data_IF_619783393231
#
_entry.id   IF_619783393231
#
_cell.length_a   1.000
_cell.length_b   1.000
_cell.length_c   1.000
_cell.angle_alpha   90.00
_cell.angle_beta   90.00
_cell.angle_gamma   90.00
#
_symmetry.space_group_name_H-M   'P 1'
#
loop_
_entity.id
_entity.type
_entity.pdbx_description
1 polymer ?
#
# COMPACT_ATOMS: atom_id res chain seq x y z
N UNK A 1 -52.46 39.63 -54.62
CA UNK A 1 -51.53 39.83 -54.04
C UNK A 1 -51.05 38.17 -53.77
N UNK A 2 -50.09 37.63 -54.08
CA UNK A 2 -49.57 36.55 -53.63
C UNK A 2 -49.11 36.25 -52.27
N UNK A 3 -48.67 35.69 -51.39
CA UNK A 3 -48.20 35.57 -50.21
C UNK A 3 -46.49 35.03 -50.35
N UNK A 4 -45.56 35.40 -50.33
CA UNK A 4 -44.09 34.41 -50.32
C UNK A 4 -44.24 33.13 -49.99
N UNK A 5 -43.69 32.28 -50.01
CA UNK A 5 -43.72 31.37 -49.91
C UNK A 5 -42.33 30.85 -48.57
N UNK A 6 -42.79 30.01 -47.32
CA UNK A 6 -41.80 30.11 -46.39
C UNK A 6 -40.17 29.77 -46.87
N UNK A 7 -38.96 30.21 -46.31
CA UNK A 7 -37.66 29.60 -46.27
C UNK A 7 -37.44 28.44 -46.07
N UNK A 8 -36.58 27.62 -46.90
CA UNK A 8 -36.58 26.56 -46.48
C UNK A 8 -35.56 26.37 -45.20
N UNK A 9 -35.49 25.18 -44.73
CA UNK A 9 -34.91 24.81 -43.47
C UNK A 9 -33.06 24.43 -43.80
N UNK A 10 -32.82 25.24 -43.18
CA UNK A 10 -31.33 25.30 -42.85
C UNK A 10 -30.36 24.22 -42.50
N UNK A 11 -30.04 23.49 -43.39
CA UNK A 11 -29.23 22.50 -43.54
C UNK A 11 -27.93 22.01 -41.98
N UNK A 12 -28.11 21.07 -41.15
CA UNK A 12 -27.36 21.15 -40.11
C UNK A 12 -25.76 21.62 -40.60
N UNK A 13 -25.65 22.17 -40.11
CA UNK A 13 -23.52 22.33 -39.93
C UNK A 13 -22.99 21.36 -40.25
N UNK A 14 -22.30 20.79 -40.80
CA UNK A 14 -21.44 19.99 -40.73
C UNK A 14 -20.28 19.52 -39.58
N UNK A 15 -20.48 19.86 -38.28
CA UNK A 15 -19.41 19.95 -37.35
C UNK A 15 -18.08 18.72 -37.99
N UNK A 16 -17.15 19.34 -38.40
CA UNK A 16 -16.26 18.37 -38.46
C UNK A 16 -15.70 17.39 -37.63
N UNK A 17 -16.13 16.00 -38.10
CA UNK A 17 -15.68 15.10 -37.24
C UNK A 17 -13.96 15.09 -36.60
N UNK A 18 -13.84 15.24 -35.39
CA UNK A 18 -12.60 15.41 -34.81
C UNK A 18 -12.00 13.41 -35.06
N UNK A 19 -10.49 13.84 -35.32
CA UNK A 19 -9.70 12.49 -36.05
C UNK A 19 -9.89 11.37 -34.57
N UNK A 20 -10.79 10.39 -35.27
CA UNK A 20 -11.43 9.22 -34.22
C UNK A 20 -9.89 8.43 -34.37
N UNK A 21 -8.90 8.37 -32.63
CA UNK A 21 -8.00 7.61 -32.49
C UNK A 21 -7.77 6.10 -32.18
N UNK A 22 -9.18 5.62 -32.55
CA UNK A 22 -9.91 4.21 -32.98
C UNK A 22 -10.11 4.07 -33.93
N UNK A 23 -9.90 2.96 -34.36
CA UNK A 23 -10.87 2.19 -35.60
C UNK A 23 -12.03 1.47 -35.44
N UNK A 24 -12.63 1.78 -36.39
CA UNK A 24 -14.22 1.08 -35.82
C UNK A 24 -14.11 -0.33 -35.87
N UNK A 25 -13.45 -1.35 -36.08
CA UNK A 25 -12.84 -2.21 -35.80
C UNK A 25 -12.74 -2.25 -34.12
N UNK A 26 -11.76 -1.74 -34.22
CA UNK A 26 -11.06 -1.41 -32.38
C UNK A 26 -12.37 -1.06 -31.43
N UNK A 27 -12.94 0.14 -32.07
CA UNK A 27 -14.46 0.13 -31.28
C UNK A 27 -15.20 -1.09 -31.00
N UNK A 28 -15.07 -1.76 -31.81
CA UNK A 28 -16.77 -2.96 -31.95
C UNK A 28 -15.94 -3.82 -31.00
N UNK A 29 -14.59 -4.05 -31.11
CA UNK A 29 -13.82 -5.37 -30.32
C UNK A 29 -14.19 -4.46 -28.62
N UNK A 30 -13.52 -3.56 -28.46
CA UNK A 30 -13.90 -2.92 -27.44
C UNK A 30 -15.02 -3.15 -26.58
N UNK A 31 -16.53 -2.91 -27.39
CA UNK A 31 -17.86 -2.88 -27.09
C UNK A 31 -17.89 -4.24 -26.61
N UNK A 32 -17.16 -5.46 -27.06
CA UNK A 32 -17.62 -6.68 -26.94
C UNK A 32 -16.31 -7.53 -25.28
N UNK A 33 -15.95 -6.46 -25.10
CA UNK A 33 -14.85 -6.59 -23.52
C UNK A 33 -16.21 -7.11 -22.64
N UNK A 34 -15.36 -8.84 -22.13
CA UNK A 34 -16.17 -8.92 -20.64
C UNK A 34 -16.35 -8.05 -19.52
N UNK A 35 -17.40 -8.01 -19.17
CA UNK A 35 -17.39 -6.73 -17.97
C UNK A 35 -16.50 -7.42 -17.12
N UNK A 36 -16.15 -8.30 -16.59
CA UNK A 36 -15.43 -8.80 -15.50
C UNK A 36 -13.80 -8.35 -16.15
N UNK A 37 -13.00 -8.29 -17.23
CA UNK A 37 -12.18 -7.82 -17.66
C UNK A 37 -11.78 -6.34 -17.63
N UNK A 38 -13.09 -5.37 -17.72
CA UNK A 38 -13.08 -3.95 -17.99
C UNK A 38 -13.01 -4.02 -16.59
N UNK A 39 -13.66 -4.27 -15.47
CA UNK A 39 -13.56 -4.71 -14.50
C UNK A 39 -12.20 -4.92 -13.77
N UNK A 40 -11.66 -5.71 -14.45
CA UNK A 40 -9.87 -5.99 -13.39
C UNK A 40 -9.22 -4.51 -14.36
N UNK A 41 -9.13 -4.26 -15.44
CA UNK A 41 -8.50 -3.09 -16.50
C UNK A 41 -8.57 -1.77 -15.15
N UNK A 42 -9.74 -1.48 -14.55
CA UNK A 42 -10.22 -0.12 -13.87
C UNK A 42 -9.25 -0.64 -12.73
N UNK A 43 -8.63 -1.33 -11.87
CA UNK A 43 -8.28 -1.53 -10.69
C UNK A 43 -6.55 -1.25 -11.36
N UNK A 44 -6.55 0.59 -11.04
CA UNK A 44 -5.01 0.72 -10.75
C UNK A 44 -4.17 0.48 -10.26
N UNK A 45 -4.45 -0.42 -8.90
CA UNK A 45 -3.26 -0.88 -8.35
C UNK A 45 -3.16 -2.43 -8.66
N UNK A 46 -1.77 -2.79 -8.90
CA UNK A 46 -1.55 -3.94 -9.39
C UNK A 46 -1.39 -5.37 -8.50
N UNK A 47 -0.94 -4.66 -7.29
CA UNK A 47 -1.07 -5.51 -6.26
C UNK A 47 -2.71 -5.57 -6.23
N UNK A 48 -3.66 -4.70 -5.87
CA UNK A 48 -4.78 -4.61 -5.49
C UNK A 48 -5.59 -5.91 -7.04
N UNK A 49 -5.37 -5.40 -7.94
CA UNK A 49 -5.99 -5.88 -9.05
C UNK A 49 -5.44 -7.92 -9.26
N UNK A 50 -4.22 -7.96 -8.54
CA UNK A 50 -3.95 -9.48 -8.32
C UNK A 50 -4.72 -10.13 -7.00
N UNK A 51 -4.43 -9.17 -6.02
CA UNK A 51 -5.20 -10.17 -4.66
C UNK A 51 -6.79 -10.01 -5.16
N UNK A 52 -7.19 -9.24 -5.96
CA UNK A 52 -8.87 -9.18 -5.84
C UNK A 52 -8.95 -10.25 -7.07
N UNK A 53 -7.67 -10.41 -7.93
CA UNK A 53 -7.93 -12.02 -9.04
C UNK A 53 -7.81 -13.20 -8.48
N UNK A 54 -7.28 -13.06 -7.65
CA UNK A 54 -7.00 -14.34 -6.60
C UNK A 54 -8.32 -14.81 -6.16
N UNK A 55 -8.79 -13.36 -4.72
CA UNK A 55 -10.04 -13.76 -4.33
C UNK A 55 -11.19 -14.03 -4.72
N UNK A 56 -11.43 -13.40 -6.29
CA UNK A 56 -12.37 -13.91 -7.66
C UNK A 56 -12.58 -15.26 -7.68
N UNK A 57 -11.04 -15.36 -8.35
CA UNK A 57 -11.03 -16.98 -8.54
C UNK A 57 -11.08 -18.06 -7.55
N UNK A 58 -11.17 -17.95 -6.64
CA UNK A 58 -11.09 -18.49 -5.25
C UNK A 58 -12.58 -18.70 -5.12
N UNK A 59 -13.66 -17.91 -5.61
CA UNK A 59 -14.73 -17.77 -5.22
C UNK A 59 -15.87 -18.44 -6.39
N UNK A 60 -14.92 -18.11 -7.93
CA UNK A 60 -15.76 -19.03 -8.88
C UNK A 60 -15.66 -20.78 -8.66
N UNK A 61 -13.90 -20.86 -7.97
CA UNK A 61 -13.86 -22.42 -7.66
C UNK A 61 -14.52 -22.79 -6.79
N UNK A 62 -14.59 -22.36 -5.87
CA UNK A 62 -15.86 -22.60 -4.94
C UNK A 62 -17.35 -22.98 -4.65
N UNK A 63 -17.70 -22.09 -5.89
CA UNK A 63 -19.10 -22.07 -6.18
C UNK A 63 -19.24 -22.85 -7.89
N UNK A 64 -17.96 -23.50 -8.42
CA UNK A 64 -18.68 -24.06 -10.15
C UNK A 64 -18.42 -22.95 -10.85
N UNK A 65 -18.41 -21.83 -10.86
CA UNK A 65 -18.40 -20.68 -11.70
C UNK A 65 -17.14 -20.87 -12.92
N UNK A 66 -17.38 -20.98 -14.00
CA UNK A 66 -16.60 -21.61 -15.36
C UNK A 66 -16.65 -20.34 -16.22
N UNK A 67 -17.59 -19.82 -16.41
CA UNK A 67 -18.30 -18.60 -17.78
C UNK A 67 -18.46 -17.44 -16.85
N UNK A 68 -17.75 -16.37 -17.39
CA UNK A 68 -18.51 -14.50 -16.53
C UNK A 68 -19.96 -14.75 -16.33
N UNK A 69 -20.54 -15.09 -17.29
CA UNK A 69 -22.07 -14.89 -17.43
C UNK A 69 -22.92 -15.40 -16.27
N UNK A 70 -22.30 -16.87 -15.87
CA UNK A 70 -22.90 -17.39 -14.72
C UNK A 70 -22.94 -16.24 -13.35
N UNK A 71 -22.18 -15.42 -13.11
CA UNK A 71 -22.37 -14.44 -11.99
C UNK A 71 -23.22 -13.86 -11.73
N UNK A 72 -24.29 -13.54 -12.89
CA UNK A 72 -26.01 -13.58 -12.88
C UNK A 72 -26.77 -13.92 -12.09
N UNK A 73 -26.18 -15.42 -11.88
CA UNK A 73 -27.20 -16.64 -11.28
C UNK A 73 -26.44 -16.46 -9.37
N UNK A 74 -25.48 -15.88 -9.32
CA UNK A 74 -24.82 -15.71 -8.14
C UNK A 74 -26.33 -14.86 -7.18
N UNK A 75 -26.82 -15.92 -5.46
CA UNK A 75 -27.51 -15.73 -4.96
C UNK A 75 -26.56 -15.14 -3.77
N UNK A 76 -27.46 -14.79 -2.71
CA UNK A 76 -26.77 -14.32 -0.97
C UNK A 76 -26.53 -16.10 -0.46
N UNK A 77 -27.14 -16.82 -0.57
CA UNK A 77 -27.08 -18.33 -0.25
C UNK A 77 -25.39 -18.66 -0.60
N UNK A 78 -25.34 -18.27 -1.79
CA UNK A 78 -24.21 -18.33 -2.30
C UNK A 78 -22.61 -17.92 -1.50
N UNK A 79 -22.96 -16.50 -1.26
CA UNK A 79 -21.92 -16.02 -0.39
C UNK A 79 -21.75 -16.33 0.82
N UNK A 80 -22.55 -16.88 1.51
CA UNK A 80 -22.87 -16.79 2.46
C UNK A 80 -22.19 -18.40 2.72
N UNK A 81 -22.69 -19.51 2.18
CA UNK A 81 -22.09 -20.75 2.19
C UNK A 81 -20.28 -20.28 2.30
N UNK A 82 -19.98 -19.50 1.10
CA UNK A 82 -18.38 -19.44 0.94
C UNK A 82 -18.03 -18.75 2.21
N UNK A 83 -18.47 -17.82 2.65
CA UNK A 83 -18.49 -17.23 4.18
C UNK A 83 -17.84 -18.30 5.28
N UNK A 84 -19.04 -19.05 5.54
CA UNK A 84 -18.77 -20.02 6.55
C UNK A 84 -17.97 -21.05 6.03
N UNK A 85 -17.79 -21.80 4.49
CA UNK A 85 -15.96 -22.41 4.06
C UNK A 85 -15.24 -21.66 4.59
N UNK A 86 -14.94 -20.73 4.16
CA UNK A 86 -13.33 -19.35 4.37
C UNK A 86 -13.42 -19.26 5.81
N UNK A 87 -14.66 -19.82 6.68
CA UNK A 87 -14.90 -19.59 8.33
C UNK A 87 -14.26 -20.83 9.06
N UNK A 88 -14.56 -22.05 8.31
CA UNK A 88 -14.24 -23.14 8.63
C UNK A 88 -12.69 -23.70 8.30
N UNK A 89 -12.16 -23.34 7.26
CA UNK A 89 -10.98 -23.49 6.85
C UNK A 89 -10.10 -22.06 7.94
N UNK A 90 -10.44 -21.87 8.88
CA UNK A 90 -9.92 -21.14 9.95
C UNK A 90 -9.32 -19.66 9.15
N UNK A 91 -9.72 -19.36 8.44
CA UNK A 91 -8.83 -18.35 7.56
C UNK A 91 -9.12 -16.58 8.66
N UNK A 92 -7.86 -15.63 8.66
CA UNK A 92 -8.37 -14.54 9.71
C UNK A 92 -9.54 -14.15 8.97
N UNK A 93 -10.13 -13.17 9.98
CA UNK A 93 -11.18 -12.35 10.18
C UNK A 93 -10.98 -11.39 9.29
N UNK A 94 -9.99 -10.72 9.09
CA UNK A 94 -9.44 -9.58 8.23
C UNK A 94 -9.10 -10.38 6.52
N UNK A 95 -9.06 -11.28 6.19
CA UNK A 95 -8.73 -12.13 4.91
C UNK A 95 -9.87 -11.98 4.77
N UNK A 96 -10.88 -13.15 5.28
CA UNK A 96 -12.42 -13.19 5.11
C UNK A 96 -12.81 -11.66 4.75
N UNK A 97 -12.95 -10.82 5.45
CA UNK A 97 -13.34 -9.57 5.07
C UNK A 97 -12.51 -8.67 3.78
N UNK A 98 -11.58 -9.17 3.19
CA UNK A 98 -10.83 -8.36 2.29
C UNK A 98 -11.63 -9.43 0.89
N UNK A 99 -11.62 -11.03 1.06
CA UNK A 99 -12.15 -11.34 -0.04
C UNK A 99 -13.79 -11.44 -0.29
N UNK A 100 -14.45 -10.68 0.80
CA UNK A 100 -16.06 -10.63 0.52
C UNK A 100 -15.77 -9.12 -0.02
N UNK A 101 -15.03 -8.30 0.40
CA UNK A 101 -14.86 -6.54 0.09
C UNK A 101 -14.48 -6.96 -1.68
N UNK A 102 -13.55 -7.67 -2.44
CA UNK A 102 -12.89 -7.99 -3.65
C UNK A 102 -14.28 -8.29 -4.13
N UNK A 103 -15.23 -9.49 -3.89
CA UNK A 103 -16.37 -10.11 -4.79
C UNK A 103 -17.44 -8.75 -4.52
N UNK A 104 -17.72 -7.99 -3.18
CA UNK A 104 -18.45 -6.89 -3.06
C UNK A 104 -18.33 -5.87 -4.62
N UNK A 105 -17.18 -5.86 -4.39
CA UNK A 105 -16.78 -4.40 -5.80
C UNK A 105 -17.23 -4.78 -6.89
N UNK A 106 -16.37 -6.39 -7.24
CA UNK A 106 -17.07 -6.30 -8.86
C UNK A 106 -18.71 -7.00 -8.45
N UNK A 107 -19.39 -6.81 -8.06
CA UNK A 107 -20.71 -7.19 -8.06
C UNK A 107 -21.49 -5.76 -8.11
N UNK A 108 -20.82 -5.27 -7.65
CA UNK A 108 -21.05 -3.17 -7.73
C UNK A 108 -21.02 -2.81 -8.62
N UNK A 109 -19.62 -3.09 -9.36
CA UNK A 109 -19.66 -2.73 -10.96
C UNK A 109 -20.64 -3.44 -11.94
N UNK A 110 -20.70 -4.86 -11.65
CA UNK A 110 -22.13 -6.05 -12.93
C UNK A 110 -23.26 -5.14 -12.29
N UNK A 111 -23.59 -4.21 -10.97
CA UNK A 111 -24.80 -3.50 -11.08
C UNK A 111 -24.68 -2.43 -11.85
N UNK A 112 -23.42 -1.80 -11.61
CA UNK A 112 -23.56 -0.53 -12.34
C UNK A 112 -23.44 -0.65 -14.34
N UNK A 113 -23.33 -1.72 -14.61
CA UNK A 113 -23.32 -2.07 -15.88
C UNK A 113 -24.32 -2.73 -16.40
N UNK A 114 -25.09 -2.78 -15.54
CA UNK A 114 -26.68 -3.20 -15.80
C UNK A 114 -26.56 -4.63 -15.85
N UNK A 115 -25.17 -5.45 -15.33
CA UNK A 115 -25.74 -7.28 -15.89
C UNK A 115 -26.67 -7.81 -14.62
N UNK A 116 -26.44 -7.20 -13.32
CA UNK A 116 -27.41 -8.12 -12.31
C UNK A 116 -28.34 -6.67 -11.67
N UNK A 117 -29.37 -6.48 -10.73
CA UNK A 117 -30.03 -5.90 -10.40
C UNK A 117 -29.97 -5.79 -9.27
N UNK A 118 -29.13 -6.46 -8.49
CA UNK A 118 -28.55 -5.99 -7.35
C UNK A 118 -27.34 -6.90 -6.67
N UNK A 119 -26.77 -6.49 -5.70
CA UNK A 119 -25.30 -6.99 -5.15
C UNK A 119 -25.61 -7.82 -4.02
N UNK A 120 -25.42 -9.37 -4.43
CA UNK A 120 -25.61 -10.40 -3.22
C UNK A 120 -24.80 -10.39 -2.02
N UNK A 121 -23.83 -9.48 -2.45
CA UNK A 121 -22.72 -9.89 -0.70
C UNK A 121 -23.42 -8.37 0.10
N UNK A 122 -23.99 -7.46 -0.21
CA UNK A 122 -24.98 -6.30 0.55
C UNK A 122 -25.63 -7.53 1.68
N UNK A 123 -25.24 -6.93 2.42
CA UNK A 123 -25.73 -7.20 3.72
C UNK A 123 -25.44 -8.74 3.97
N UNK A 124 -24.32 -9.31 3.71
CA UNK A 124 -23.71 -10.34 4.34
C UNK A 124 -23.12 -10.21 5.63
N UNK A 125 -23.29 -10.24 6.71
CA UNK A 125 -22.13 -9.89 7.81
C UNK A 125 -20.76 -10.17 7.66
N UNK A 126 -20.43 -9.30 8.38
CA UNK A 126 -18.44 -9.59 7.87
C UNK A 126 -17.82 -9.74 9.30
N UNK A 127 -17.00 -11.06 9.71
CA UNK A 127 -16.41 -11.36 10.81
C UNK A 127 -15.94 -9.84 11.67
N UNK A 128 -16.04 -10.22 12.54
CA UNK A 128 -16.25 -8.74 13.58
C UNK A 128 -13.88 -8.93 13.75
N UNK A 129 -13.76 -7.88 13.42
CA UNK A 129 -11.68 -7.97 13.80
C UNK A 129 -12.35 -7.93 15.57
N UNK A 130 -11.40 -8.96 16.06
CA UNK A 130 -11.08 -8.78 17.30
C UNK A 130 -10.30 -7.21 17.54
N UNK A 131 -10.03 -6.81 18.68
CA UNK A 131 -9.91 -5.54 19.47
C UNK A 131 -8.42 -5.75 18.18
N UNK A 132 -8.22 -4.81 18.03
CA UNK A 132 -6.80 -4.72 17.08
C UNK A 132 -5.36 -4.06 17.94
N UNK A 133 -5.75 -4.62 19.51
CA UNK A 133 -4.27 -4.60 19.98
C UNK A 133 -3.03 -4.83 19.54
N UNK A 134 -2.38 -3.94 18.64
CA UNK A 134 -1.02 -4.01 18.32
C UNK A 134 -0.62 -5.67 18.31
N UNK A 135 -1.44 -6.50 17.41
CA UNK A 135 -1.06 -7.33 16.51
C UNK A 135 0.18 -6.87 16.08
N UNK A 136 1.21 -6.46 15.56
CA UNK A 136 2.09 -6.28 15.39
C UNK A 136 3.52 -6.06 16.11
N UNK A 137 3.97 -7.14 16.51
CA UNK A 137 5.16 -6.78 17.87
C UNK A 137 5.91 -5.49 17.10
N UNK A 138 6.43 -4.98 18.23
CA UNK A 138 7.70 -3.70 18.25
C UNK A 138 8.63 -4.38 18.65
N UNK A 139 9.83 -4.09 18.47
CA UNK A 139 10.73 -4.85 18.82
C UNK A 139 11.10 -3.69 19.85
N UNK A 140 11.94 -3.70 20.66
CA UNK A 140 13.09 -3.34 22.08
C UNK A 140 13.93 -2.37 21.77
N UNK A 141 13.86 -1.50 21.93
CA UNK A 141 15.03 -0.33 21.57
C UNK A 141 16.65 -1.55 21.27
N UNK A 142 16.78 -2.41 22.62
CA UNK A 142 18.08 -3.40 22.77
C UNK A 142 17.90 -4.10 20.96
N UNK A 143 16.58 -4.82 20.61
CA UNK A 143 16.65 -5.49 20.10
C UNK A 143 16.86 -4.33 18.35
N UNK A 144 16.07 -3.35 18.36
CA UNK A 144 16.39 -2.70 17.32
C UNK A 144 17.78 -1.84 17.18
N UNK A 145 18.52 -1.59 17.97
CA UNK A 145 19.67 -1.72 17.94
C UNK A 145 21.01 -2.49 17.51
N UNK A 146 20.53 -3.55 18.04
CA UNK A 146 21.47 -4.89 17.54
C UNK A 146 20.91 -5.49 15.72
N UNK A 147 19.81 -5.34 15.71
CA UNK A 147 18.80 -5.12 14.46
C UNK A 147 20.28 -4.38 12.60
N UNK A 148 20.12 -3.07 13.60
CA UNK A 148 20.62 -1.96 13.08
C UNK A 148 22.34 -1.84 12.78
N UNK A 149 22.69 -2.76 13.75
CA UNK A 149 24.07 -3.06 13.84
C UNK A 149 24.50 -4.39 13.26
N UNK A 150 23.78 -5.49 12.74
CA UNK A 150 24.12 -7.11 12.51
C UNK A 150 24.81 -7.17 11.13
N UNK A 151 24.64 -5.92 10.10
CA UNK A 151 25.45 -6.02 8.72
C UNK A 151 26.55 -5.52 8.84
N UNK A 152 27.74 -6.02 8.14
CA UNK A 152 28.75 -6.37 7.79
C UNK A 152 29.31 -4.31 7.69
N UNK A 153 30.19 -3.89 8.13
CA UNK A 153 30.12 -2.51 7.63
C UNK A 153 30.76 -2.39 6.70
N UNK A 154 32.00 -2.95 6.45
CA UNK A 154 33.20 -3.56 5.43
C UNK A 154 32.93 -3.98 4.04
N UNK A 155 31.75 -3.98 3.61
CA UNK A 155 30.94 -4.74 2.58
C UNK A 155 30.24 -3.69 2.35
N UNK A 156 30.14 -3.51 0.80
CA UNK A 156 29.28 -2.54 0.21
C UNK A 156 28.02 -2.71 0.51
N UNK A 157 27.37 -4.08 0.09
CA UNK A 157 26.26 -4.86 0.66
C UNK A 157 25.79 -4.16 1.93
N UNK A 158 26.90 -4.56 3.05
CA UNK A 158 26.22 -4.30 4.47
C UNK A 158 26.08 -2.96 5.08
N UNK A 159 26.85 -1.67 4.04
CA UNK A 159 26.11 -0.50 3.97
C UNK A 159 25.29 0.02 3.57
N UNK A 160 24.77 -1.02 2.58
CA UNK A 160 23.63 -0.86 1.79
C UNK A 160 22.29 -1.25 2.98
N UNK A 161 22.67 -2.14 3.45
CA UNK A 161 21.75 -2.83 4.19
C UNK A 161 21.24 -2.20 5.71
N UNK A 162 22.24 -1.22 6.18
CA UNK A 162 22.53 -0.46 7.21
C UNK A 162 21.76 0.81 7.01
N UNK A 163 21.80 1.29 6.38
CA UNK A 163 21.44 2.35 6.00
C UNK A 163 19.40 2.16 5.37
N UNK A 164 19.22 0.84 5.21
CA UNK A 164 18.00 0.76 4.60
C UNK A 164 17.50 0.46 6.03
N UNK A 165 17.86 -0.42 6.86
CA UNK A 165 17.30 -0.69 8.29
C UNK A 165 17.32 0.69 9.21
N UNK A 166 18.12 1.60 9.00
CA UNK A 166 18.08 2.89 9.64
C UNK A 166 16.96 3.73 9.00
N UNK A 167 16.64 3.95 7.73
CA UNK A 167 15.48 4.41 7.06
C UNK A 167 14.19 4.10 7.54
N UNK A 168 14.10 2.68 7.46
CA UNK A 168 13.09 1.45 8.23
C UNK A 168 12.55 2.11 9.59
N UNK A 169 13.33 2.27 10.78
CA UNK A 169 13.59 2.35 11.89
C UNK A 169 13.26 3.92 12.18
N UNK A 170 14.47 4.51 11.98
CA UNK A 170 13.96 6.00 12.25
C UNK A 170 12.93 7.07 11.55
N UNK A 171 12.41 6.35 10.26
CA UNK A 171 11.63 7.40 9.40
C UNK A 171 9.91 6.26 9.26
N UNK A 172 9.85 5.25 9.28
CA UNK A 172 8.74 4.11 9.61
C UNK A 172 8.48 4.31 8.20
N UNK A 173 9.07 4.14 7.01
CA UNK A 173 8.61 3.94 5.60
C UNK A 173 7.80 2.68 5.61
N UNK A 174 6.87 3.05 4.99
CA UNK A 174 6.32 1.44 4.31
C UNK A 174 7.51 0.99 3.13
N UNK A 175 7.78 -0.35 3.30
CA UNK A 175 8.34 -1.01 2.31
C UNK A 175 8.36 -0.60 1.10
N UNK A 176 7.21 -0.34 -0.10
CA UNK A 176 7.18 0.23 -0.77
C UNK A 176 7.74 1.53 -1.21
N UNK A 177 7.38 2.03 0.16
CA UNK A 177 7.72 3.64 0.03
C UNK A 177 9.45 3.48 -0.11
N UNK A 178 10.14 2.66 0.68
CA UNK A 178 11.17 2.65 0.57
C UNK A 178 11.89 2.08 -0.85
N UNK A 179 11.42 1.08 -1.77
CA UNK A 179 11.94 0.76 -2.66
C UNK A 179 11.82 1.79 -3.73
N UNK A 180 10.97 2.63 -3.89
CA UNK A 180 10.04 3.71 -4.43
C UNK A 180 10.97 4.86 -4.43
N UNK A 181 12.05 5.45 -3.55
CA UNK A 181 12.95 6.49 -3.13
C UNK A 181 13.79 6.24 -4.06
N UNK A 182 14.42 7.49 -4.70
CA UNK A 182 15.29 7.72 -5.86
C UNK A 182 16.34 8.34 -5.22
N UNK A 183 17.68 8.94 -5.89
CA UNK A 183 18.91 9.25 -5.41
C UNK A 183 18.08 10.82 -4.86
N UNK A 184 17.40 11.66 -6.25
CA UNK A 184 16.64 13.17 -6.06
C UNK A 184 15.80 13.29 -4.77
N UNK A 185 15.00 11.59 -4.62
CA UNK A 185 14.29 11.84 -3.23
C UNK A 185 15.18 12.68 -1.93
N UNK A 186 16.36 12.02 -1.68
CA UNK A 186 17.27 12.09 -1.07
C UNK A 186 17.86 13.76 -0.96
N UNK A 187 17.44 14.71 -0.35
CA UNK A 187 17.76 16.35 -0.71
C UNK A 187 17.35 17.06 0.35
N UNK A 188 18.57 18.21 0.10
CA UNK A 188 18.31 19.42 1.35
C UNK A 188 17.28 20.07 0.75
N UNK A 189 16.21 20.26 1.89
CA UNK A 189 15.49 21.60 2.21
C UNK A 189 15.07 22.20 3.15
N UNK A 190 15.33 23.20 2.80
CA UNK A 190 15.11 24.34 3.78
C UNK A 190 16.57 24.40 4.94
N UNK A 191 17.47 24.05 4.32
CA UNK A 191 18.77 23.56 4.86
C UNK A 191 18.93 22.18 6.10
N UNK A 192 17.71 21.53 5.54
CA UNK A 192 17.59 20.09 6.63
C UNK A 192 17.60 19.02 5.61
N UNK A 193 18.48 17.92 5.73
CA UNK A 193 18.20 16.69 4.59
C UNK A 193 17.15 15.95 4.80
N UNK A 194 16.27 15.88 3.85
CA UNK A 194 15.11 15.39 3.50
C UNK A 194 14.71 14.87 2.60
N UNK A 195 13.57 13.30 3.45
CA UNK A 195 13.42 12.35 2.48
C UNK A 195 12.19 12.69 1.95
N UNK A 196 11.63 12.73 0.42
CA UNK A 196 10.36 13.49 -0.05
C UNK A 196 9.82 11.82 -0.19
N UNK A 197 8.93 11.43 0.52
CA UNK A 197 8.49 9.80 0.62
C UNK A 197 6.70 9.83 -0.21
N UNK A 198 6.59 9.32 -1.77
CA UNK A 198 5.98 9.18 -2.43
C UNK A 198 4.97 8.45 -1.59
N UNK A 199 3.56 8.52 -1.37
CA UNK A 199 2.90 7.66 -0.85
C UNK A 199 1.22 7.21 -1.82
N UNK A 200 0.76 6.90 -1.17
CA UNK A 200 -0.66 6.06 -2.09
C UNK A 200 -1.57 7.63 -2.64
N UNK A 201 -2.21 7.46 -3.76
CA UNK A 201 -2.68 8.43 -4.37
C UNK A 201 -1.96 9.51 -5.15
N UNK A 202 -0.37 9.64 -4.93
CA UNK A 202 0.29 10.81 -5.16
C UNK A 202 0.73 12.01 -4.55
N UNK A 203 0.72 11.14 -3.32
CA UNK A 203 0.93 12.85 -2.25
C UNK A 203 2.03 12.28 -1.61
N UNK A 204 2.88 12.88 -1.25
CA UNK A 204 4.00 13.56 -1.22
C UNK A 204 4.52 13.88 0.45
N UNK A 205 5.03 12.85 0.98
CA UNK A 205 5.40 13.32 2.60
C UNK A 205 7.01 14.09 2.28
N UNK A 206 7.33 14.84 3.05
CA UNK A 206 9.00 15.32 3.52
C UNK A 206 9.22 15.15 4.78
N UNK A 207 10.11 14.36 4.99
CA UNK A 207 10.58 13.93 6.68
C UNK A 207 11.96 14.24 6.51
N UNK A 208 12.27 15.02 7.58
CA UNK A 208 13.25 15.40 7.93
C UNK A 208 14.31 13.76 8.21
N UNK A 209 15.32 13.89 7.64
CA UNK A 209 16.51 12.57 7.65
C UNK A 209 17.24 12.65 9.25
N UNK A 210 17.08 11.29 10.25
CA UNK A 210 17.60 11.22 11.22
C UNK A 210 19.25 11.50 10.77
N UNK A 211 19.54 12.07 11.71
CA UNK A 211 21.38 11.98 11.58
C UNK A 211 21.80 10.56 11.56
N UNK A 212 22.07 9.83 12.23
CA UNK A 212 22.23 8.91 11.89
C UNK A 212 21.85 7.74 10.57
N UNK A 213 20.83 8.40 9.97
CA UNK A 213 20.57 7.67 8.75
C UNK A 213 20.52 8.39 8.02
N UNK A 214 21.30 10.03 7.72
CA UNK A 214 22.14 10.67 6.87
C UNK A 214 23.75 9.46 6.68
N UNK A 215 23.81 9.93 7.63
CA UNK A 215 25.60 8.87 7.97
C UNK A 215 25.34 8.19 7.41
N UNK A 216 24.46 6.92 7.40
CA UNK A 216 24.58 5.52 6.42
C UNK A 216 23.96 5.63 5.48
N UNK A 217 23.42 6.62 4.96
CA UNK A 217 23.11 7.10 3.57
C UNK A 217 24.47 7.31 2.31
N UNK A 218 24.86 8.52 3.20
CA UNK A 218 25.87 8.91 2.66
C UNK A 218 27.12 7.80 2.51
N UNK A 219 27.31 7.40 3.49
CA UNK A 219 28.35 6.21 3.60
C UNK A 219 28.21 4.94 2.50
N UNK A 220 26.89 4.94 1.80
CA UNK A 220 26.68 4.05 1.39
C UNK A 220 26.28 4.28 -0.53
N UNK A 221 26.32 5.97 -0.65
CA UNK A 221 26.11 6.22 -1.20
C UNK A 221 27.71 6.70 -2.16
N UNK A 222 28.41 7.18 -1.25
CA UNK A 222 30.09 6.96 -1.59
C UNK A 222 31.05 5.65 -1.95
N UNK A 223 30.48 4.82 -1.15
CA UNK A 223 31.19 3.36 -1.71
C UNK A 223 30.36 3.06 -3.12
N UNK A 224 28.87 2.89 -3.66
CA UNK A 224 28.33 2.75 -4.10
C UNK A 224 28.41 3.50 -5.62
N UNK A 225 28.80 4.76 -5.76
CA UNK A 225 29.65 5.99 -6.58
C UNK A 225 28.09 6.20 -7.34
N UNK A 226 27.37 5.85 -6.85
CA UNK A 226 25.76 6.41 -8.08
C UNK A 226 25.23 7.62 -7.70
N UNK A 227 25.87 8.49 -6.82
CA UNK A 227 25.13 9.38 -6.23
C UNK A 227 24.45 10.83 -7.49
N UNK A 228 25.34 10.88 -9.02
CA UNK A 228 24.86 11.54 -9.64
C UNK A 228 23.91 10.93 -10.25
N UNK A 229 23.21 9.55 -10.09
CA UNK A 229 22.25 9.14 -11.34
C UNK A 229 20.94 9.53 -9.86
N UNK A 230 20.70 11.08 -10.29
CA UNK A 230 19.43 11.43 -9.66
C UNK A 230 18.15 10.38 -9.80
N UNK A 231 17.85 10.08 -11.13
CA UNK A 231 16.52 9.20 -11.47
C UNK A 231 16.65 8.12 -11.13
N UNK A 232 17.79 7.46 -10.55
CA UNK A 232 18.22 5.98 -10.82
C UNK A 232 17.84 5.88 -8.70
N UNK A 233 17.81 4.35 -8.18
CA UNK A 233 17.10 4.25 -6.89
C UNK A 233 18.10 4.49 -6.21
N UNK A 234 17.69 5.16 -5.04
CA UNK A 234 18.29 5.08 -3.42
C UNK A 234 19.01 3.80 -3.06
N UNK A 235 18.39 3.32 -3.07
CA UNK A 235 18.55 1.78 -2.92
C UNK A 235 18.85 0.67 -4.29
N UNK A 236 19.93 0.65 -4.42
CA UNK A 236 19.98 -0.61 -5.14
C UNK A 236 20.50 -2.42 -5.26
N UNK A 237 20.28 -3.25 -5.62
CA UNK A 237 20.82 -4.29 -5.49
C UNK A 237 22.87 -4.08 -5.78
N UNK A 238 23.03 -5.14 -4.98
CA UNK A 238 24.91 -5.15 -4.80
C UNK A 238 24.78 -6.57 -5.25
N UNK A 239 25.41 -6.94 -6.31
CA UNK A 239 26.32 -8.19 -6.46
C UNK A 239 27.27 -8.20 -7.48
N UNK A 240 28.06 -8.82 -6.65
CA UNK A 240 29.80 -8.73 -7.05
C UNK A 240 30.48 -7.48 -6.59
N UNK A 241 30.10 -6.50 -5.85
CA UNK A 241 30.67 -5.57 -4.92
C UNK A 241 30.39 -4.68 -6.28
N UNK A 242 29.06 -4.65 -6.56
CA UNK A 242 28.32 -3.40 -7.46
C UNK A 242 27.12 -3.15 -7.53
N UNK A 243 26.62 -2.04 -7.58
CA UNK A 243 25.15 -1.88 -6.64
C UNK A 243 24.69 -1.30 -8.44
N UNK A 244 23.56 -2.05 -8.55
CA UNK A 244 23.36 -1.79 -9.86
C UNK A 244 21.50 -2.32 -9.79
N UNK A 245 20.76 -1.80 -10.71
CA UNK A 245 19.50 -2.29 -10.82
C UNK A 245 18.50 -1.56 -9.66
N UNK A 246 17.11 -2.06 -9.29
CA UNK A 246 16.19 -1.99 -8.65
C UNK A 246 15.99 -2.82 -7.63
N UNK A 247 16.05 -2.69 -6.14
CA UNK A 247 15.87 -3.37 -4.62
C UNK A 247 14.37 -3.63 -4.53
N UNK A 248 13.77 -5.00 -4.91
CA UNK A 248 12.52 -5.29 -4.68
C UNK A 248 11.72 -5.31 -3.26
N UNK A 249 10.68 -4.85 -2.79
CA UNK A 249 10.09 -4.80 -1.35
C UNK A 249 10.43 -6.30 -0.91
N UNK A 250 9.94 -7.41 -1.95
CA UNK A 250 10.14 -9.07 -1.19
C UNK A 250 11.71 -8.87 -0.62
N UNK A 251 13.03 -8.55 -1.60
CA UNK A 251 14.28 -8.43 -1.17
C UNK A 251 14.50 -7.96 -0.31
N UNK A 252 13.89 -6.36 0.20
CA UNK A 252 14.38 -5.75 1.73
C UNK A 252 13.98 -6.76 2.82
N UNK A 253 12.75 -7.73 2.39
CA UNK A 253 12.04 -8.00 3.81
C UNK A 253 13.04 -9.35 4.19
N UNK A 254 13.06 -10.53 2.86
CA UNK A 254 13.99 -11.20 2.78
C UNK A 254 15.28 -11.61 3.23
N UNK A 255 16.05 -10.61 2.36
CA UNK A 255 17.69 -10.55 2.22
C UNK A 255 17.85 -9.70 3.50
N UNK A 256 17.37 -8.80 4.11
CA UNK A 256 17.48 -7.88 4.76
C UNK A 256 16.73 -8.26 6.09
N UNK A 257 15.37 -7.70 6.61
CA UNK A 257 15.24 -7.68 7.67
C UNK A 257 15.08 -9.03 8.07
N UNK A 258 15.18 -9.82 7.35
CA UNK A 258 14.70 -11.35 8.33
C UNK A 258 15.95 -11.85 8.31
N UNK A 259 16.84 -11.46 7.31
CA UNK A 259 18.23 -11.93 7.16
C UNK A 259 18.81 -11.76 8.51
N UNK A 260 18.76 -10.42 8.54
CA UNK A 260 19.70 -9.51 10.13
C UNK A 260 19.01 -9.53 11.28
N UNK A 261 17.67 -9.51 11.20
CA UNK A 261 16.61 -10.16 12.48
C UNK A 261 17.15 -11.83 12.88
N UNK A 262 17.41 -12.07 12.05
CA UNK A 262 17.93 -13.90 12.75
C UNK A 262 19.23 -13.89 13.20
N UNK A 263 20.40 -12.96 12.35
CA UNK A 263 21.78 -12.53 12.85
C UNK A 263 21.76 -11.70 14.46
N UNK A 264 20.78 -11.39 14.30
CA UNK A 264 20.42 -10.33 15.79
C UNK A 264 19.70 -11.02 16.61
N UNK A 265 19.50 -12.52 16.58
CA UNK A 265 19.01 -12.96 17.60
C UNK A 265 17.42 -13.11 17.80
N UNK A 266 16.95 -12.31 16.97
CA UNK A 266 15.39 -11.59 17.51
C UNK A 266 14.30 -13.04 16.82
N UNK A 267 13.38 -13.06 17.70
CA UNK A 267 12.22 -13.96 17.38
C UNK A 267 11.62 -13.77 15.76
N UNK A 268 11.75 -15.00 14.75
CA UNK A 268 10.83 -15.09 13.73
C UNK A 268 9.19 -14.06 13.37
N UNK A 269 8.51 -14.55 14.85
CA UNK A 269 7.35 -13.84 15.16
C UNK A 269 7.14 -12.48 15.46
N UNK A 270 8.28 -11.85 15.89
CA UNK A 270 8.45 -10.24 16.12
C UNK A 270 8.78 -9.88 14.32
N UNK A 271 9.41 -10.27 13.66
CA UNK A 271 9.64 -10.25 12.16
C UNK A 271 8.43 -10.10 11.42
N UNK A 272 7.45 -9.69 11.52
CA UNK A 272 7.15 -9.05 10.41
C UNK A 272 6.95 -8.27 9.41
N UNK A 273 6.38 -8.15 7.80
CA UNK A 273 6.41 -6.77 7.08
C UNK A 273 6.45 -5.55 7.51
N UNK A 274 5.65 -4.79 8.68
CA UNK A 274 5.35 -3.78 9.37
C UNK A 274 6.30 -4.15 10.55
N UNK A 275 6.78 -5.04 11.02
CA UNK A 275 7.34 -4.43 12.27
C UNK A 275 7.94 -3.73 12.44
N UNK A 276 9.24 -3.17 11.96
CA UNK A 276 10.12 -1.98 11.93
C UNK A 276 9.01 -0.76 11.56
N UNK A 277 8.48 -0.76 11.08
CA UNK A 277 7.51 1.01 10.95
C UNK A 277 6.43 0.31 12.59
N UNK A 278 6.27 -0.39 13.14
CA UNK A 278 5.63 -0.41 14.19
C UNK A 278 6.31 -0.06 15.53
N UNK A 279 7.46 -0.59 15.73
CA UNK A 279 8.77 -0.45 16.23
C UNK A 279 9.08 1.44 16.33
N UNK A 280 8.98 2.34 15.04
CA UNK A 280 9.60 3.25 15.02
C UNK A 280 8.42 4.07 15.87
N UNK A 281 7.08 4.09 15.23
CA UNK A 281 5.80 4.33 15.60
C UNK A 281 5.73 4.43 17.18
N UNK A 282 5.78 3.09 17.42
CA UNK A 282 5.95 2.85 19.31
C UNK A 282 6.95 3.77 19.80
N UNK A 283 8.38 3.31 19.29
CA UNK A 283 9.35 4.13 19.90
C UNK A 283 9.09 5.95 19.59
N UNK A 284 8.49 6.33 19.28
CA UNK A 284 8.18 8.04 18.77
C UNK A 284 7.13 8.22 19.79
N UNK A 285 6.09 7.41 19.82
CA UNK A 285 5.15 7.59 20.98
C UNK A 285 5.64 7.50 22.98
N UNK A 286 6.38 6.64 22.98
CA UNK A 286 6.86 5.94 24.08
C UNK A 286 7.72 7.53 24.38
N UNK A 287 8.69 7.52 24.00
CA UNK A 287 9.57 9.14 24.04
C UNK A 287 8.71 10.63 23.85
N UNK A 288 7.52 10.17 23.77
CA UNK A 288 6.47 11.72 23.96
C UNK A 288 5.93 12.48 23.12
N UNK A 289 6.16 11.78 21.89
CA UNK A 289 5.64 12.60 20.26
C UNK A 289 4.51 12.16 20.47
N UNK A 290 3.69 13.45 19.85
CA UNK A 290 2.61 13.94 19.84
C UNK A 290 1.76 12.83 19.17
N UNK A 291 0.56 12.26 18.98
CA UNK A 291 0.06 10.70 18.66
C UNK A 291 -0.30 11.97 16.75
N UNK A 292 -0.98 12.73 17.07
CA UNK A 292 -1.50 13.33 15.59
C UNK A 292 -0.09 13.88 14.60
N UNK A 293 1.01 14.31 15.03
CA UNK A 293 2.17 13.77 14.59
C UNK A 293 2.26 12.97 14.14
N UNK A 294 2.65 11.87 14.97
CA UNK A 294 2.91 10.31 14.59
C UNK A 294 2.06 10.05 13.12
N UNK A 295 1.14 10.58 13.63
CA UNK A 295 0.12 10.11 12.45
C UNK A 295 0.49 10.50 10.84
N UNK A 296 0.46 11.99 11.18
CA UNK A 296 0.91 12.56 9.58
C UNK A 296 2.56 12.59 9.24
N UNK A 297 3.47 11.86 10.19
CA UNK A 297 4.38 11.37 10.02
C UNK A 297 4.42 9.94 9.41
N UNK A 298 3.46 9.07 9.79
CA UNK A 298 3.21 7.96 9.24
C UNK A 298 2.33 8.06 7.87
N UNK A 299 1.81 8.83 7.49
CA UNK A 299 1.02 9.18 6.51
C UNK A 299 -0.11 8.52 6.62
N UNK A 300 -0.86 8.34 7.38
CA UNK A 300 -2.56 7.12 8.45
C UNK A 300 -3.56 8.60 7.79
N UNK A 301 -4.35 7.88 7.22
CA UNK A 301 -5.80 9.09 6.92
C UNK A 301 -6.63 8.99 7.99
N UNK A 302 -6.47 7.83 9.14
CA UNK A 302 -6.87 8.07 10.27
C UNK A 302 -6.18 7.61 11.03
N UNK A 303 -6.49 8.58 12.77
CA UNK A 303 -5.99 8.73 13.83
C UNK A 303 -5.74 7.34 14.73
N UNK A 304 -6.81 6.44 14.47
CA UNK A 304 -7.26 5.02 14.57
C UNK A 304 -6.18 4.02 14.35
N UNK A 305 -5.75 4.12 13.25
CA UNK A 305 -4.58 3.39 12.87
C UNK A 305 -3.09 3.44 13.40
N UNK A 306 -3.32 4.66 14.15
CA UNK A 306 -1.52 4.97 14.57
C UNK A 306 -1.91 5.13 16.24
N UNK A 307 -3.19 4.47 16.96
CA UNK A 307 -3.47 4.65 18.13
C UNK A 307 -2.98 2.85 18.44
N UNK A 308 -3.27 1.98 17.62
CA UNK A 308 -2.81 0.53 17.63
C UNK A 308 -1.25 0.92 17.60
N UNK A 309 -0.44 1.49 17.86
CA UNK A 309 1.01 1.60 18.15
C UNK A 309 1.59 2.30 19.66
N UNK A 310 0.08 2.82 20.21
CA UNK A 310 -0.01 3.71 21.28
C UNK A 310 -0.10 2.77 22.48
N UNK A 311 0.79 1.98 23.18
CA UNK A 311 1.24 1.42 24.32
C UNK A 311 1.19 2.16 25.25
N UNK A 312 1.28 3.53 25.46
CA UNK A 312 1.47 3.86 26.79
C UNK A 312 -0.06 3.84 27.73
N UNK A 313 0.46 3.36 28.72
CA UNK A 313 -0.93 3.18 29.89
C UNK A 313 -1.23 5.22 30.09
N UNK A 314 -2.64 5.46 30.23
CA UNK A 314 -2.94 6.73 30.42
C UNK A 314 -2.51 6.27 32.54
N UNK A 315 -1.59 7.28 33.09
CA UNK A 315 -1.23 6.91 34.47
C UNK A 315 -2.48 8.81 34.92
N UNK A 316 -2.66 8.43 36.10
CA UNK A 316 -3.73 9.45 37.04
C UNK A 316 -2.82 10.86 36.45
N UNK A 317 -1.71 11.12 36.29
CA UNK A 317 -1.21 12.48 36.26
C UNK A 317 -0.99 12.69 34.43
N UNK A 318 -1.19 11.83 33.93
CA UNK A 318 -1.52 12.45 32.35
C UNK A 318 -2.97 12.49 31.88
N UNK A 319 -3.86 12.85 32.51
CA UNK A 319 -5.05 13.22 32.76
C UNK A 319 -5.34 14.58 32.01
N UNK A 320 -5.88 14.71 30.92
CA UNK A 320 -6.61 16.21 30.81
C UNK A 320 -6.64 16.99 31.19
N UNK A 321 -7.36 16.31 33.05
CA UNK A 321 -8.14 17.48 33.77
C UNK A 321 -6.64 18.55 34.38
N UNK A 322 -5.61 18.13 34.49
CA UNK A 322 -4.75 18.56 35.11
C UNK A 322 -4.45 19.59 34.12
N UNK A 323 -4.76 19.65 33.00
CA UNK A 323 -4.43 20.50 31.78
C UNK A 323 -5.19 21.63 31.37
N UNK A 324 -6.24 21.41 32.14
CA UNK A 324 -7.89 22.83 31.70
C UNK A 324 -7.32 23.71 33.13
N UNK A 325 -6.66 24.90 32.65
CA UNK A 325 -6.87 26.16 32.84
C UNK A 325 -7.55 26.91 32.32
N UNK A 326 -8.59 27.92 33.92
CA UNK A 326 -9.47 29.14 33.55
C UNK A 326 -8.89 30.31 34.04
#
# INVERSE_FOLDING_TARGET
>A
MANPAPPAPLAPASVPAAPRLLTRAEFQELAQLPSEAEWFANIQNPNTRRAYRNDVGAFMAFVGIERPEEFRTVTRAHVLAWRTHLAAAALAPATIRRKLSALSDLFDYLCEANAITHNPVKGVARPKEGANEGKTPALSDAQARRLLHAPDAGTLKGKRDRAILAVLLYHALRRAELCGLRVRDYAIRRGVQTLAVHGKGGKIRYLPAHPHAVALIEEFLDAAGHRADQAGALFRQVRNGTATGHLSGTAIYTEVVKRYAKEAGIPPEAIRPHALRATAATNALEHGADIAKVQEWLGHSSIATTRLYDKRHSSAEDSPTFKVAY
#
